data_IF_714023385150
#
_entry.id   IF_714023385150
#
_cell.length_a   1.000
_cell.length_b   1.000
_cell.length_c   1.000
_cell.angle_alpha   90.00
_cell.angle_beta   90.00
_cell.angle_gamma   90.00
#
_symmetry.space_group_name_H-M   'P 1'
#
loop_
_entity.id
_entity.type
_entity.pdbx_description
1 polymer ?
#
# COMPACT_ATOMS: atom_id res chain seq x y z
N UNK A 1 0.79 6.87 12.15
CA UNK A 1 -0.20 7.46 11.26
C UNK A 1 0.36 6.88 9.96
N UNK A 2 -0.59 6.20 8.90
CA UNK A 2 0.12 5.36 7.71
C UNK A 2 -0.71 6.78 6.80
N UNK A 3 0.11 6.88 5.96
CA UNK A 3 -0.56 7.76 4.50
C UNK A 3 -0.25 6.84 3.37
N UNK A 4 -1.46 7.15 2.45
CA UNK A 4 -1.01 6.58 1.13
C UNK A 4 -0.73 7.62 -0.04
N UNK A 5 -0.05 8.09 -0.94
CA UNK A 5 0.10 8.65 -1.72
C UNK A 5 0.42 7.54 -3.51
N UNK A 6 -0.05 9.11 -4.42
CA UNK A 6 0.46 8.64 -5.75
C UNK A 6 1.29 10.16 -5.96
N UNK A 7 2.00 9.71 -7.11
CA UNK A 7 2.87 10.84 -7.88
C UNK A 7 1.89 11.76 -8.82
N UNK A 8 0.73 11.34 -9.23
CA UNK A 8 -0.50 11.95 -9.41
C UNK A 8 -1.63 11.89 -8.93
N UNK A 9 -2.34 12.30 -9.32
CA UNK A 9 -4.25 12.32 -9.17
C UNK A 9 -5.20 11.80 -10.64
N UNK A 10 -4.36 11.58 -11.71
CA UNK A 10 -5.03 11.58 -13.06
C UNK A 10 -3.18 10.64 -14.17
N UNK A 11 -4.19 9.79 -14.35
CA UNK A 11 -3.10 8.85 -15.35
C UNK A 11 -3.66 9.10 -16.80
N UNK A 12 -2.79 8.55 -17.72
CA UNK A 12 -3.45 7.92 -19.02
C UNK A 12 -3.17 6.24 -18.79
N UNK A 13 -4.71 5.79 -20.04
CA UNK A 13 -4.36 4.22 -19.88
C UNK A 13 -3.52 3.87 -20.43
N UNK A 14 -2.65 2.90 -19.08
CA UNK A 14 -1.45 2.28 -19.16
C UNK A 14 -0.40 2.80 -18.57
N UNK A 15 -0.60 3.72 -18.26
CA UNK A 15 0.35 4.88 -17.69
C UNK A 15 1.15 4.21 -16.19
N UNK A 16 1.77 3.98 -16.03
CA UNK A 16 2.28 3.62 -14.58
C UNK A 16 2.10 4.61 -13.24
N UNK A 17 1.29 3.95 -12.20
CA UNK A 17 0.65 4.43 -11.09
C UNK A 17 1.98 4.55 -10.45
N UNK A 18 2.93 5.38 -9.88
CA UNK A 18 3.89 4.90 -8.54
C UNK A 18 3.03 5.36 -7.24
N UNK A 19 2.93 4.47 -6.56
CA UNK A 19 2.50 4.38 -5.17
C UNK A 19 3.32 4.48 -3.97
N UNK A 20 2.86 5.21 -2.76
CA UNK A 20 3.92 5.56 -1.85
C UNK A 20 3.26 5.61 -0.60
N UNK A 21 3.47 4.50 0.38
CA UNK A 21 3.20 4.20 1.55
C UNK A 21 4.17 4.95 2.63
N UNK A 22 3.69 5.82 3.83
CA UNK A 22 4.45 6.44 4.27
C UNK A 22 4.06 5.92 5.36
N UNK A 23 4.46 5.50 6.98
CA UNK A 23 3.87 5.32 8.45
C UNK A 23 5.29 6.09 9.20
N UNK A 24 4.44 7.14 9.69
CA UNK A 24 5.68 7.83 10.78
C UNK A 24 4.93 7.54 12.31
N UNK A 25 5.48 7.52 12.83
CA UNK A 25 5.20 7.59 14.20
C UNK A 25 4.90 8.83 14.58
N UNK A 26 3.96 9.41 14.88
CA UNK A 26 3.26 10.69 15.33
C UNK A 26 3.17 10.94 17.01
N UNK A 27 3.67 10.15 17.71
CA UNK A 27 3.52 9.65 18.77
C UNK A 27 4.36 10.25 19.71
N UNK A 28 4.72 10.96 20.96
CA UNK A 28 5.49 11.33 21.35
C UNK A 28 6.39 10.07 22.19
N UNK A 29 5.95 8.80 22.02
CA UNK A 29 6.53 7.70 22.50
C UNK A 29 7.07 6.75 21.71
N UNK A 30 8.61 5.65 21.51
CA UNK A 30 8.44 4.50 20.99
C UNK A 30 7.57 4.22 20.70
N UNK A 31 6.97 3.56 19.25
CA UNK A 31 6.11 2.63 18.40
C UNK A 31 6.74 1.26 18.18
N UNK A 32 6.28 0.55 18.17
CA UNK A 32 6.87 -1.29 17.89
C UNK A 32 6.01 -1.87 17.30
N UNK A 33 6.05 -1.90 16.02
CA UNK A 33 5.15 -3.08 14.99
C UNK A 33 5.82 -4.39 14.94
N UNK A 34 4.89 -5.70 15.46
CA UNK A 34 4.66 -6.50 15.23
C UNK A 34 4.37 -7.56 13.95
N UNK A 35 5.22 -8.30 13.02
CA UNK A 35 4.57 -9.02 11.86
C UNK A 35 4.85 -10.53 12.07
N UNK A 36 4.17 -11.08 11.69
CA UNK A 36 3.59 -12.69 11.71
C UNK A 36 4.88 -13.70 10.55
N UNK A 37 4.61 -12.83 9.64
CA UNK A 37 5.55 -13.35 8.36
C UNK A 37 6.52 -11.90 7.85
N UNK A 38 7.46 -12.35 6.66
CA UNK A 38 8.13 -11.39 6.12
C UNK A 38 7.45 -9.74 5.82
N UNK A 39 5.75 -9.87 5.39
CA UNK A 39 5.26 -9.18 4.85
C UNK A 39 4.76 -8.20 6.03
N UNK A 40 5.42 -6.86 5.55
CA UNK A 40 5.20 -5.54 5.99
C UNK A 40 4.14 -4.67 5.73
N UNK A 41 4.06 -4.64 4.55
CA UNK A 41 2.63 -3.62 4.21
C UNK A 41 2.26 -4.41 2.89
N UNK A 42 0.47 -4.04 2.60
CA UNK A 42 0.11 -4.53 1.09
C UNK A 42 -0.67 -3.04 0.69
N UNK A 43 -0.80 -3.55 -0.28
CA UNK A 43 -1.67 -2.48 -1.61
C UNK A 43 -2.65 -3.42 -2.18
N UNK A 44 -3.88 -2.32 -2.37
CA UNK A 44 -4.77 -3.18 -3.03
C UNK A 44 -5.62 -2.12 -3.98
N UNK A 45 -5.45 -2.06 -5.09
CA UNK A 45 -6.44 -1.46 -6.00
C UNK A 45 -7.92 -1.15 -6.15
N UNK A 46 -8.62 -0.79 -5.74
CA UNK A 46 -10.26 -1.34 -5.93
C UNK A 46 -10.90 -0.11 -6.89
N UNK A 47 -12.24 -0.92 -8.02
CA UNK A 47 -12.74 -0.01 -8.29
C UNK A 47 -14.59 -0.53 -8.25
N UNK A 48 -15.12 0.83 -7.71
CA UNK A 48 -16.34 0.49 -7.15
C UNK A 48 -16.63 -0.56 -5.89
N UNK A 49 -15.28 -0.39 -5.16
CA UNK A 49 -15.17 -1.11 -4.15
C UNK A 49 -14.92 -2.94 -4.21
N UNK A 50 -14.49 -3.21 -5.38
CA UNK A 50 -14.10 -4.29 -5.84
C UNK A 50 -12.48 -4.36 -6.27
N UNK A 51 -11.96 -5.19 -5.69
CA UNK A 51 -10.44 -5.38 -5.47
C UNK A 51 -9.99 -6.05 -7.44
N UNK A 52 -9.48 -5.02 -7.96
CA UNK A 52 -9.17 -5.65 -9.39
C UNK A 52 -7.67 -5.35 -9.10
N UNK A 53 -7.00 -5.29 -8.08
CA UNK A 53 -4.94 -5.63 -8.01
C UNK A 53 -4.91 -5.94 -6.79
N UNK A 54 -3.59 -6.50 -6.37
CA UNK A 54 -3.01 -6.72 -5.34
C UNK A 54 -1.42 -6.97 -5.26
N UNK A 55 -0.83 -6.14 -4.72
CA UNK A 55 0.53 -5.92 -4.60
C UNK A 55 1.00 -7.71 -4.16
N UNK A 56 0.94 -8.04 -3.14
CA UNK A 56 0.98 -9.26 -2.39
C UNK A 56 0.21 -10.65 -3.23
N UNK A 57 -0.32 -10.30 -4.39
CA UNK A 57 -0.80 -11.33 -5.12
C UNK A 57 0.30 -11.98 -6.08
N UNK A 58 0.50 -13.10 -5.86
CA UNK A 58 1.14 -14.06 -6.39
C UNK A 58 3.19 -13.84 -5.50
N UNK A 59 3.16 -12.87 -4.49
CA UNK A 59 4.25 -12.89 -4.13
C UNK A 59 4.33 -14.09 -2.40
N UNK A 60 5.27 -15.16 -2.43
CA UNK A 60 5.42 -15.56 -1.14
C UNK A 60 6.28 -14.60 -0.12
N UNK A 61 5.61 -14.94 0.99
CA UNK A 61 6.61 -14.29 2.83
C UNK A 61 7.04 -15.20 3.32
N UNK A 62 8.06 -15.37 3.69
CA UNK A 62 8.58 -15.80 4.70
C UNK A 62 8.01 -16.30 6.06
N UNK A 63 7.39 -17.43 6.98
CA UNK A 63 6.85 -17.29 7.98
C UNK A 63 7.94 -17.10 9.10
N UNK A 64 8.39 -15.85 8.77
CA UNK A 64 9.43 -15.45 10.38
C UNK A 64 8.86 -14.30 10.64
N UNK A 65 8.87 -13.95 12.27
CA UNK A 65 8.04 -13.10 12.68
C UNK A 65 9.70 -12.12 12.44
N UNK A 66 8.82 -10.86 12.56
CA UNK A 66 9.63 -9.31 12.20
C UNK A 66 8.85 -8.52 13.16
N UNK A 67 10.31 -7.28 13.49
CA UNK A 67 9.69 -6.30 14.20
C UNK A 67 10.25 -4.79 13.63
N UNK A 68 9.42 -4.14 13.50
CA UNK A 68 9.73 -2.67 13.40
C UNK A 68 9.30 -1.76 14.45
N UNK A 69 10.47 -0.84 14.65
CA UNK A 69 10.57 0.40 15.42
C UNK A 69 10.41 1.91 15.34
N UNK A 70 9.60 2.33 15.62
CA UNK A 70 9.92 3.96 14.85
C UNK A 70 9.86 4.49 16.64
N UNK A 71 11.25 5.83 16.42
CA UNK A 71 11.19 6.60 17.40
C UNK A 71 9.95 7.68 17.13
N UNK A 72 9.82 8.79 18.17
CA UNK A 72 9.07 9.45 17.93
C UNK A 72 9.63 10.56 16.74
N UNK A 73 8.74 10.40 15.71
CA UNK A 73 8.82 11.39 14.58
C UNK A 73 9.61 10.73 13.44
N UNK A 74 9.66 9.24 13.37
CA UNK A 74 10.53 8.68 12.48
C UNK A 74 9.44 8.23 11.59
N UNK A 75 9.92 7.74 10.16
CA UNK A 75 8.97 7.12 9.48
C UNK A 75 10.12 6.33 8.83
N UNK A 76 9.07 5.48 8.38
CA UNK A 76 9.45 4.29 6.97
C UNK A 76 8.49 4.69 6.07
N UNK A 77 8.97 4.42 4.72
CA UNK A 77 8.14 4.17 3.45
C UNK A 77 8.59 3.40 2.22
N UNK A 78 7.58 3.30 2.03
CA UNK A 78 7.59 1.92 1.12
C UNK A 78 6.89 2.39 -0.67
N UNK A 79 7.79 2.02 -1.43
CA UNK A 79 7.11 2.92 -2.54
C UNK A 79 7.27 1.55 -3.79
N UNK A 80 5.86 1.39 -4.36
CA UNK A 80 5.47 0.36 -5.30
C UNK A 80 5.24 1.24 -6.84
N UNK A 81 4.91 0.64 -7.35
CA UNK A 81 4.33 0.61 -9.07
C UNK A 81 3.37 -0.27 -9.39
N UNK A 82 2.14 -0.04 -9.90
CA UNK A 82 0.85 -0.31 -10.45
C UNK A 82 1.39 -0.42 -12.20
N UNK A 83 1.17 -1.24 -12.61
CA UNK A 83 1.02 -0.75 -14.02
C UNK A 83 0.12 -0.67 -15.12
N UNK A 84 -1.59 -0.90 -13.86
CA UNK A 84 -2.52 -0.92 -14.02
C UNK A 84 -3.20 -1.93 -14.78
N UNK A 85 -2.72 -3.06 -14.17
CA UNK A 85 -2.86 -4.21 -14.74
C UNK A 85 -3.74 -4.93 -13.62
N UNK A 86 -4.90 -5.71 -13.77
CA UNK A 86 -5.53 -6.55 -12.89
C UNK A 86 -4.91 -7.73 -12.53
N UNK A 87 -5.29 -8.55 -11.31
CA UNK A 87 -4.69 -9.78 -10.64
C UNK A 87 -4.34 -10.62 -11.90
N UNK A 88 -4.96 -10.74 -13.21
CA UNK A 88 -4.53 -11.23 -14.02
C UNK A 88 -3.87 -11.25 -15.24
N UNK A 89 -3.13 -10.06 -15.28
CA UNK A 89 -2.46 -9.56 -15.84
C UNK A 89 -2.82 -8.87 -17.06
N UNK A 90 -4.00 -8.18 -17.20
CA UNK A 90 -4.88 -7.58 -18.56
C UNK A 90 -5.31 -5.97 -17.68
N UNK A 91 -4.98 -5.10 -18.82
CA UNK A 91 -5.03 -3.40 -18.27
C UNK A 91 -6.79 -3.48 -18.03
N UNK A 92 -6.47 -2.43 -17.23
CA UNK A 92 -7.82 -2.31 -16.62
C UNK A 92 -8.68 -1.16 -17.34
N UNK A 93 -9.66 -0.92 -17.06
CA UNK A 93 -10.52 0.34 -18.26
C UNK A 93 -10.32 1.81 -17.65
N UNK A 94 -10.42 3.19 -18.20
CA UNK A 94 -10.75 3.78 -17.90
C UNK A 94 -11.87 3.90 -16.48
N UNK A 95 -11.29 4.87 -15.95
CA UNK A 95 -12.13 5.44 -14.32
C UNK A 95 -11.93 5.67 -13.21
N UNK A 96 -12.67 6.09 -12.24
CA UNK A 96 -11.67 5.67 -10.98
C UNK A 96 -11.40 4.94 -10.20
N UNK A 97 -10.44 4.78 -9.52
CA UNK A 97 -9.97 3.83 -8.44
C UNK A 97 -9.39 4.07 -7.32
N UNK A 98 -9.58 3.36 -6.12
CA UNK A 98 -8.88 3.94 -4.72
C UNK A 98 -7.95 3.21 -4.35
N UNK A 99 -7.09 3.26 -4.27
CA UNK A 99 -5.88 2.57 -3.61
C UNK A 99 -6.01 2.45 -2.15
N UNK A 100 -5.54 1.52 -1.91
CA UNK A 100 -5.40 1.31 0.04
C UNK A 100 -4.16 0.28 0.12
N UNK A 101 -3.58 1.32 1.22
CA UNK A 101 -2.35 0.54 1.32
C UNK A 101 -2.23 0.69 2.93
N UNK A 102 -1.58 -0.67 3.39
CA UNK A 102 -1.82 -1.10 4.30
C UNK A 102 -0.62 -1.45 5.54
N UNK A 103 -0.44 -1.38 6.58
CA UNK A 103 0.92 -1.87 7.36
C UNK A 103 0.22 -3.47 8.05
N UNK A 104 0.78 -4.65 7.81
CA UNK A 104 0.62 -5.68 8.32
C UNK A 104 1.19 -6.21 9.12
N UNK A 105 0.48 -5.25 10.42
CA UNK A 105 1.53 -5.30 11.58
C UNK A 105 0.17 -6.35 12.20
N UNK A 106 0.85 -7.19 13.74
CA UNK A 106 -0.64 -8.35 14.15
C UNK A 106 -0.71 -7.11 15.58
N UNK A 107 -0.10 -5.89 15.84
CA UNK A 107 -0.15 -5.84 17.25
C UNK A 107 -0.77 -3.94 17.01
N UNK A 108 -0.74 -3.57 15.87
CA UNK A 108 -0.84 -2.41 15.48
C UNK A 108 -0.85 -2.04 13.53
N UNK A 109 -2.05 -2.81 13.51
CA UNK A 109 -2.37 -2.76 11.53
C UNK A 109 -2.56 -1.53 11.88
N UNK A 110 -2.16 -1.12 10.12
CA UNK A 110 -2.89 0.67 10.05
C UNK A 110 -3.10 0.34 8.53
N UNK A 111 -3.97 1.33 8.21
CA UNK A 111 -5.10 1.78 6.61
C UNK A 111 -5.28 3.05 6.24
N UNK A 112 -4.71 3.17 4.90
CA UNK A 112 -4.85 4.53 4.63
C UNK A 112 -5.32 4.51 3.26
N UNK A 113 -6.05 5.32 2.33
CA UNK A 113 -6.20 4.98 1.19
C UNK A 113 -6.19 6.43 0.46
N UNK A 114 -6.09 6.11 -0.62
CA UNK A 114 -6.14 7.64 -1.78
C UNK A 114 -7.09 7.35 -3.38
N UNK A 115 -7.13 8.39 -4.00
CA UNK A 115 -8.12 8.00 -5.12
C UNK A 115 -7.43 8.43 -6.11
N UNK A 116 -7.57 7.90 -7.38
CA UNK A 116 -7.17 8.30 -8.42
C UNK A 116 -8.22 8.02 -10.05
N UNK A 117 -7.93 8.71 -11.02
CA UNK A 117 -8.55 8.83 -12.46
C UNK A 117 -7.52 8.16 -13.62
N UNK A 118 -8.70 7.14 -14.01
CA UNK A 118 -7.61 6.74 -15.64
C UNK A 118 -8.56 6.85 -16.58
N UNK A 119 -8.01 8.12 -17.81
CA UNK A 119 -8.63 8.59 -19.02
C UNK A 119 -7.93 8.34 -19.80
#
# INVERSE_FOLDING_TARGET
MLTVTTNKSTYAVGEAVQITLTLTNTTSSTQTYNFNTSQRYDIVVQKGGREVWRWSNGQFFLQVLGTLTLQPGESVTYTETWDQTNNNGNQVAAGTYTIVGSITSSNNPQQASTTITIQ
#
